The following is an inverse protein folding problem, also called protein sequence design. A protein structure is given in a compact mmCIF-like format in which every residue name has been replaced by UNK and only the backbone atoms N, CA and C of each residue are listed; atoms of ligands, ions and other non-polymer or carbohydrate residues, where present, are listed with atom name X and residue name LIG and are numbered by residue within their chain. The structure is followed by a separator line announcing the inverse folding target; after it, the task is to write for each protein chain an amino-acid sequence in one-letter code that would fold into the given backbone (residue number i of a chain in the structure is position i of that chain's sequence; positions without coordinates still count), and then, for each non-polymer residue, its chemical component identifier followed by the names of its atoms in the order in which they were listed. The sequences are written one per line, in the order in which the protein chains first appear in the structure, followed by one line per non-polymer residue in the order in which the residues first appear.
data_IF_824168866187
#
_entry.id   IF_824168866187
#
_cell.length_a   1.000
_cell.length_b   1.000
_cell.length_c   1.000
_cell.angle_alpha   90.00
_cell.angle_beta   90.00
_cell.angle_gamma   90.00
#
_symmetry.space_group_name_H-M   'P 1'
#
loop_
_entity.id
_entity.type
_entity.pdbx_description
1 polymer ?
#
# COMPACT_ATOMS: atom_id res chain seq x y z
N UNK A 1 19.37 -7.79 -1.05
CA UNK A 1 18.94 -7.62 -1.98
C UNK A 1 19.76 -7.50 -3.18
N UNK A 2 19.27 -8.32 -4.37
CA UNK A 2 20.05 -7.86 -5.64
C UNK A 2 19.05 -7.00 -6.08
N UNK A 3 19.81 -5.99 -6.12
CA UNK A 3 18.92 -4.77 -7.10
C UNK A 3 19.32 -4.86 -8.66
N UNK A 4 18.34 -4.94 -9.12
CA UNK A 4 18.80 -5.45 -10.66
C UNK A 4 19.20 -4.31 -10.87
N UNK A 5 20.01 -3.73 -11.98
CA UNK A 5 20.86 -2.50 -12.16
C UNK A 5 19.74 -2.03 -13.57
N UNK A 6 19.59 -3.10 -14.41
CA UNK A 6 18.34 -2.43 -15.28
C UNK A 6 17.25 -1.88 -15.00
N UNK A 7 16.98 -2.33 -13.57
CA UNK A 7 15.17 -1.88 -13.23
C UNK A 7 15.33 -0.42 -13.29
N UNK A 8 13.89 0.33 -13.51
CA UNK A 8 14.10 1.56 -13.38
C UNK A 8 13.58 2.40 -12.20
N UNK A 9 14.78 3.56 -12.53
CA UNK A 9 14.44 4.32 -10.84
C UNK A 9 13.86 6.22 -10.82
N UNK A 10 13.62 6.20 -12.27
CA UNK A 10 12.41 6.99 -11.99
C UNK A 10 11.47 7.03 -11.46
N UNK A 11 10.43 7.38 -11.16
CA UNK A 11 9.06 7.08 -10.98
C UNK A 11 8.51 7.56 -12.43
N UNK A 12 8.89 8.35 -13.27
CA UNK A 12 7.84 8.17 -14.73
C UNK A 12 8.06 6.36 -15.12
N UNK A 13 9.39 6.09 -15.26
CA UNK A 13 10.05 4.73 -15.55
C UNK A 13 9.44 3.89 -14.68
N UNK A 14 9.22 3.78 -13.61
CA UNK A 14 8.82 3.09 -12.61
C UNK A 14 7.34 2.76 -12.42
N UNK A 15 6.22 3.80 -13.13
CA UNK A 15 5.10 4.11 -13.65
C UNK A 15 4.53 3.34 -14.94
N UNK A 16 5.48 3.11 -15.48
CA UNK A 16 4.98 3.32 -17.13
C UNK A 16 5.99 1.52 -16.93
N UNK A 17 6.62 1.03 -16.36
CA UNK A 17 6.83 -0.08 -15.68
C UNK A 17 5.74 -1.10 -15.42
N UNK A 18 5.37 -0.58 -14.24
CA UNK A 18 4.28 -0.75 -13.60
C UNK A 18 3.00 -1.20 -14.28
N UNK A 19 2.31 0.16 -15.10
CA UNK A 19 1.46 0.10 -16.60
C UNK A 19 1.45 -1.36 -17.55
N UNK A 20 2.84 -1.04 -18.04
CA UNK A 20 3.28 -2.34 -19.24
C UNK A 20 3.14 -3.81 -18.31
N UNK A 21 3.50 -3.43 -16.98
CA UNK A 21 3.17 -5.27 -16.60
C UNK A 21 1.78 -5.49 -15.86
N UNK A 22 1.11 -4.52 -15.95
CA UNK A 22 -0.50 -4.77 -15.08
C UNK A 22 -1.30 -5.29 -16.37
N UNK A 23 -0.83 -5.03 -17.66
CA UNK A 23 -1.26 -5.60 -18.81
C UNK A 23 -1.24 -7.07 -19.12
N UNK A 24 -0.62 -7.82 -17.96
CA UNK A 24 -0.11 -9.10 -18.48
C UNK A 24 -0.69 -9.58 -16.88
N UNK A 25 -0.99 -9.47 -16.28
CA UNK A 25 -1.03 -9.95 -14.89
C UNK A 25 -1.43 -8.72 -13.42
N UNK A 26 -2.59 -8.86 -12.48
CA UNK A 26 -2.30 -8.06 -11.80
C UNK A 26 -1.36 -7.82 -10.74
N UNK A 27 -0.80 -6.44 -10.39
CA UNK A 27 -0.09 -5.67 -9.61
C UNK A 27 -0.32 -5.13 -8.76
N UNK A 28 0.07 -5.71 -7.61
CA UNK A 28 0.37 -4.93 -5.69
C UNK A 28 1.06 -4.28 -5.63
N UNK A 29 0.81 -3.08 -5.44
CA UNK A 29 1.95 -1.94 -5.04
C UNK A 29 1.79 -1.71 -3.54
N UNK A 30 2.87 -1.59 -2.51
CA UNK A 30 3.05 -1.37 -1.16
C UNK A 30 3.67 -0.53 -1.35
N UNK A 31 3.73 1.12 -0.35
CA UNK A 31 4.51 2.24 -0.57
C UNK A 31 3.90 2.60 1.35
N UNK A 32 4.64 3.60 1.20
CA UNK A 32 4.45 4.73 2.68
C UNK A 32 3.79 5.45 1.69
N UNK A 33 3.13 6.93 2.43
CA UNK A 33 2.31 7.55 1.63
C UNK A 33 3.23 8.94 1.48
N UNK A 34 4.42 8.79 1.40
CA UNK A 34 5.18 9.68 1.71
C UNK A 34 6.15 9.78 0.39
N UNK A 35 6.58 8.64 0.17
CA UNK A 35 7.09 8.22 -1.21
C UNK A 35 6.46 8.86 -2.55
N UNK A 36 7.66 9.30 -3.15
CA UNK A 36 6.87 9.76 -4.42
C UNK A 36 5.47 10.91 -3.86
N UNK A 37 5.44 11.24 -3.29
CA UNK A 37 4.34 11.99 -3.20
C UNK A 37 4.15 12.92 -3.88
N UNK A 38 5.11 14.05 -4.14
CA UNK A 38 4.70 15.16 -5.07
C UNK A 38 4.64 14.91 -6.40
N UNK A 39 4.38 13.63 -6.90
CA UNK A 39 4.38 13.03 -8.16
C UNK A 39 3.37 12.54 -8.12
N UNK A 40 2.99 11.47 -7.50
CA UNK A 40 1.55 11.02 -6.89
C UNK A 40 0.46 11.70 -7.07
N UNK A 41 0.26 12.76 -6.32
CA UNK A 41 -1.19 13.50 -6.16
C UNK A 41 -1.21 14.17 -7.23
N UNK A 42 -0.31 14.44 -8.22
CA UNK A 42 -0.93 15.07 -9.25
C UNK A 42 -1.38 14.59 -10.42
N UNK A 43 -0.71 12.49 -9.94
CA UNK A 43 -1.11 11.82 -11.63
C UNK A 43 -2.30 11.88 -11.26
N UNK A 44 -3.13 12.58 -11.60
CA UNK A 44 -5.08 11.93 -12.00
C UNK A 44 -5.14 10.65 -12.62
N UNK A 45 -4.69 10.62 -13.80
CA UNK A 45 -4.62 9.08 -14.46
C UNK A 45 -3.62 8.08 -13.84
N UNK A 46 -3.15 7.96 -13.14
CA UNK A 46 -2.86 7.03 -12.81
C UNK A 46 -3.63 6.62 -11.00
N UNK A 47 -4.02 7.18 -10.61
CA UNK A 47 -5.00 7.76 -9.42
C UNK A 47 -6.14 6.91 -9.67
N UNK A 48 -6.81 7.41 -10.73
CA UNK A 48 -8.34 6.65 -11.20
C UNK A 48 -8.40 5.13 -11.89
N UNK A 49 -6.99 5.30 -12.34
CA UNK A 49 -6.94 3.80 -13.26
C UNK A 49 -6.48 2.81 -12.13
N UNK A 50 -6.17 3.00 -11.18
CA UNK A 50 -5.49 2.38 -9.82
C UNK A 50 -6.23 1.89 -8.44
N UNK A 51 -6.66 0.64 -7.92
CA UNK A 51 -7.57 0.45 -7.07
C UNK A 51 -6.56 1.01 -5.90
N UNK A 52 -6.96 1.57 -4.87
CA UNK A 52 -6.73 2.33 -3.47
C UNK A 52 -6.90 1.63 -2.11
N UNK A 53 -6.23 1.01 -1.50
CA UNK A 53 -6.30 0.36 -0.33
C UNK A 53 -5.10 1.78 0.83
N UNK A 54 -6.11 1.92 2.01
CA UNK A 54 -5.34 2.55 3.00
C UNK A 54 -4.93 1.46 4.35
N UNK A 55 -3.93 1.89 5.20
CA UNK A 55 -4.21 1.05 6.42
C UNK A 55 -3.80 2.40 7.35
N UNK A 56 -4.68 2.46 8.28
CA UNK A 56 -4.95 3.22 9.25
C UNK A 56 -4.33 2.80 11.18
N UNK A 57 -4.03 3.54 11.51
CA UNK A 57 -3.49 2.70 12.61
C UNK A 57 -3.48 3.82 13.86
N UNK A 58 -3.75 3.70 14.97
CA UNK A 58 -3.35 4.59 16.54
C UNK A 58 -2.35 5.19 16.22
N UNK A 59 -2.20 6.99 16.26
CA UNK A 59 -1.04 7.05 16.46
C UNK A 59 -0.36 7.10 17.44
N UNK A 60 -1.02 6.76 18.68
CA UNK A 60 -0.27 6.61 20.09
C UNK A 60 0.04 5.35 20.36
N UNK A 61 0.07 4.22 18.98
CA UNK A 61 0.72 3.08 18.63
C UNK A 61 1.66 2.84 17.62
N UNK A 62 1.61 3.46 16.67
CA UNK A 62 2.08 3.60 15.53
C UNK A 62 3.72 4.29 15.79
N UNK A 63 3.39 5.62 16.07
CA UNK A 63 4.25 6.78 15.86
C UNK A 63 5.93 5.95 17.25
N UNK A 64 5.40 5.80 18.14
CA UNK A 64 6.72 5.18 18.98
C UNK A 64 7.41 3.89 18.53
N UNK A 65 6.32 3.18 17.65
CA UNK A 65 7.11 2.05 17.30
C UNK A 65 7.89 2.19 15.71
N UNK A 66 7.09 3.62 15.22
CA UNK A 66 8.41 3.77 14.00
C UNK A 66 9.89 4.59 15.11
N UNK A 67 9.47 5.44 15.77
CA UNK A 67 10.48 6.30 16.47
C UNK A 67 11.38 5.45 17.06
N UNK A 68 11.53 4.26 17.20
CA UNK A 68 11.95 3.34 18.38
C UNK A 68 13.10 2.54 16.94
N UNK A 69 12.95 2.84 15.71
CA UNK A 69 12.95 1.56 14.33
C UNK A 69 14.34 2.95 13.95
N UNK A 70 13.62 4.24 14.13
CA UNK A 70 14.26 5.69 13.35
C UNK A 70 13.96 6.97 14.43
N UNK A 71 14.80 7.34 15.14
CA UNK A 71 14.47 8.11 15.88
C UNK A 71 14.69 9.26 15.82
N UNK A 72 15.17 9.76 14.02
CA UNK A 72 14.92 10.79 13.41
C UNK A 72 14.00 11.09 12.11
N UNK A 73 12.87 9.89 12.71
CA UNK A 73 11.98 9.88 11.83
C UNK A 73 11.76 11.62 11.80
N UNK A 74 10.73 12.26 10.93
CA UNK A 74 9.64 13.65 10.78
C UNK A 74 8.35 13.00 10.39
N UNK A 75 8.03 14.20 10.87
CA UNK A 75 6.11 14.11 10.72
C UNK A 75 5.92 14.15 8.83
N UNK A 76 6.57 14.23 7.98
CA UNK A 76 6.53 13.91 6.75
C UNK A 76 6.62 12.20 6.99
N UNK A 77 7.61 11.90 6.86
CA UNK A 77 7.79 10.46 6.65
C UNK A 77 7.03 9.63 7.82
N UNK A 78 6.45 10.34 8.67
CA UNK A 78 4.70 9.42 9.02
C UNK A 78 3.97 9.01 8.49
N UNK A 79 3.43 10.61 7.12
CA UNK A 79 2.77 10.31 6.41
C UNK A 79 1.66 10.30 6.41
N UNK A 80 0.85 10.70 8.06
CA UNK A 80 -0.27 10.74 7.70
C UNK A 80 -1.50 11.68 7.10
N UNK A 81 -0.37 13.03 6.84
CA UNK A 81 -0.81 14.15 6.19
C UNK A 81 -0.99 13.74 5.02
N UNK A 82 -0.32 13.33 4.10
CA UNK A 82 -0.17 12.42 2.68
C UNK A 82 -0.96 11.46 2.49
N UNK A 83 -1.03 10.72 3.34
CA UNK A 83 -2.07 9.25 3.36
C UNK A 83 -3.73 9.96 3.36
N UNK A 84 -3.70 11.02 4.07
CA UNK A 84 -4.96 11.93 4.31
C UNK A 84 -5.35 12.39 3.13
N UNK A 85 -4.31 13.09 2.60
CA UNK A 85 -4.26 14.33 1.20
C UNK A 85 -4.53 12.99 0.05
N UNK A 86 -4.07 12.14 0.01
CA UNK A 86 -4.19 11.00 -1.30
C UNK A 86 -5.40 10.37 -1.28
N UNK A 87 -6.39 9.90 0.24
CA UNK A 87 -7.69 9.82 0.10
C UNK A 87 -8.43 10.36 0.02
N UNK A 88 -8.52 11.70 0.10
CA UNK A 88 -9.31 12.74 -0.42
C UNK A 88 -8.96 13.28 -1.73
N UNK A 89 -8.04 12.99 -2.36
CA UNK A 89 -7.63 13.56 -3.98
C UNK A 89 -8.52 12.18 -4.53
N UNK A 90 -8.03 11.02 -4.19
CA UNK A 90 -8.66 9.61 -4.76
C UNK A 90 -9.99 9.51 -5.15
N UNK A 91 -10.91 9.87 -3.91
CA UNK A 91 -12.24 10.33 -3.60
C UNK A 91 -13.16 11.03 -4.75
N UNK A 92 -12.24 12.62 -4.49
CA UNK A 92 -12.96 13.53 -5.40
C UNK A 92 -12.60 13.03 -6.99
N UNK A 93 -11.19 12.35 -7.15
CA UNK A 93 -11.29 12.14 -8.54
C UNK A 93 -11.79 11.08 -8.97
N UNK A 94 -12.26 10.23 -8.38
CA UNK A 94 -13.18 8.41 -8.74
C UNK A 94 -14.67 8.93 -8.79
N UNK A 95 -14.82 9.82 -7.63
CA UNK A 95 -16.37 9.60 -7.14
C UNK A 95 -16.42 8.14 -6.61
N UNK A 96 -15.60 7.73 -5.46
CA UNK A 96 -15.61 6.21 -4.74
C UNK A 96 -14.74 6.60 -3.91
N UNK A 97 -14.73 6.07 -2.64
CA UNK A 97 -13.89 6.12 -1.67
C UNK A 97 -13.29 5.32 -1.03
N UNK A 98 -11.75 4.79 -1.75
CA UNK A 98 -10.84 4.24 -1.14
C UNK A 98 -10.99 3.15 0.29
N UNK A 99 -10.12 2.17 -0.48
CA UNK A 99 -10.98 0.60 1.04
C UNK A 99 -9.72 1.55 2.11
N UNK A 100 -10.40 1.36 3.34
CA UNK A 100 -9.92 1.21 4.48
C UNK A 100 -9.98 0.43 5.45
N UNK A 101 -8.79 0.08 5.78
CA UNK A 101 -8.60 -0.85 6.65
C UNK A 101 -8.06 -0.66 8.32
N UNK A 102 -8.72 -0.95 9.02
CA UNK A 102 -7.73 -0.26 10.67
C UNK A 102 -7.12 -1.66 11.13
N UNK A 103 -5.78 -0.81 11.23
CA UNK A 103 -4.82 -2.18 11.60
C UNK A 103 -4.96 -2.75 12.71
N UNK A 104 -5.67 -2.27 14.01
CA UNK A 104 -6.13 -2.98 15.20
C UNK A 104 -6.86 -4.43 14.99
N UNK A 105 -8.03 -3.79 13.71
CA UNK A 105 -9.15 -4.81 13.52
C UNK A 105 -8.87 -5.81 12.27
N UNK A 106 -7.43 -5.34 11.70
CA UNK A 106 -6.84 -6.53 10.60
C UNK A 106 -5.81 -7.60 11.83
N UNK A 107 -5.45 -6.67 12.79
CA UNK A 107 -4.78 -8.15 13.39
C UNK A 107 -6.03 -8.66 14.53
N UNK A 108 -7.02 -8.08 15.13
CA UNK A 108 -7.90 -9.09 15.73
C UNK A 108 -8.32 -10.08 14.75
N UNK A 109 -9.26 -9.66 13.89
CA UNK A 109 -9.53 -10.59 12.78
C UNK A 109 -9.56 -10.66 11.49
N UNK A 110 -8.19 -10.83 11.31
CA UNK A 110 -7.37 -10.97 9.94
C UNK A 110 -8.30 -11.91 8.88
N UNK A 111 -8.89 -13.01 9.42
CA UNK A 111 -9.74 -14.16 8.13
C UNK A 111 -11.12 -13.39 8.23
N UNK A 112 -11.61 -13.01 8.78
CA UNK A 112 -13.21 -11.59 8.83
C UNK A 112 -12.58 -10.38 7.90
N UNK A 113 -11.21 -9.62 7.85
CA UNK A 113 -11.29 -8.69 7.37
C UNK A 113 -10.54 -8.85 6.15
N UNK A 114 -9.40 -9.88 5.97
CA UNK A 114 -9.17 -10.27 4.67
C UNK A 114 -10.09 -10.79 3.60
N UNK A 115 -10.77 -11.30 4.26
CA UNK A 115 -12.47 -11.93 3.49
C UNK A 115 -13.03 -11.27 2.71
N UNK A 116 -13.26 -9.85 3.77
CA UNK A 116 -14.15 -8.56 3.17
C UNK A 116 -13.43 -7.72 2.20
N UNK A 117 -12.14 -7.93 2.50
CA UNK A 117 -11.32 -7.04 2.08
C UNK A 117 -11.37 -7.77 0.16
N UNK A 118 -10.61 -8.91 0.06
CA UNK A 118 -10.63 -9.30 -0.79
C UNK A 118 -12.20 -9.60 -1.83
N UNK A 119 -13.09 -9.78 -0.97
CA UNK A 119 -14.45 -9.48 -1.38
C UNK A 119 -14.54 -8.09 -2.32
N UNK A 120 -14.82 -6.99 -1.73
CA UNK A 120 -14.44 -5.59 -1.76
C UNK A 120 -14.04 -5.27 -3.39
N UNK A 121 -12.55 -5.71 -3.38
CA UNK A 121 -11.73 -5.97 -4.85
C UNK A 121 -12.13 -7.28 -5.94
N UNK A 122 -13.15 -7.86 -5.85
CA UNK A 122 -13.56 -8.74 -6.74
C UNK A 122 -12.93 -9.82 -6.27
N UNK A 123 -11.70 -10.15 -5.56
CA UNK A 123 -10.76 -11.55 -5.77
C UNK A 123 -10.68 -12.27 -4.84
N UNK A 124 -10.71 -13.80 -5.26
CA UNK A 124 -10.95 -14.73 -4.70
C UNK A 124 -10.39 -15.20 -3.00
N UNK A 125 -11.02 -14.66 -2.41
CA UNK A 125 -10.47 -15.08 -0.95
C UNK A 125 -9.46 -16.28 -0.88
N UNK A 126 -8.38 -16.59 -0.44
CA UNK A 126 -7.46 -17.70 0.15
C UNK A 126 -7.25 -17.94 1.35
N UNK A 127 -7.71 -18.74 2.41
CA UNK A 127 -7.21 -19.39 3.28
C UNK A 127 -5.76 -19.21 3.61
N UNK A 128 -5.30 -19.97 2.82
CA UNK A 128 -3.62 -20.19 3.10
C UNK A 128 -2.87 -19.29 2.70
N UNK A 129 -3.20 -17.30 3.01
CA UNK A 129 -2.29 -16.80 3.27
C UNK A 129 -1.95 -16.60 4.47
N UNK A 130 -2.66 -17.40 5.27
CA UNK A 130 -2.37 -17.28 7.28
C UNK A 130 -0.96 -18.26 7.48
N UNK A 131 -1.10 -19.25 6.40
CA UNK A 131 -0.36 -20.39 6.36
C UNK A 131 1.23 -19.87 5.93
N UNK A 132 2.71 -19.09 6.61
CA UNK A 132 3.41 -18.79 6.74
C UNK A 132 4.22 -20.24 6.84
N UNK A 133 3.97 -20.69 5.42
CA UNK A 133 5.55 -21.40 5.04
C UNK A 133 7.01 -20.86 5.56
N UNK A 134 7.31 -21.18 6.47
CA UNK A 134 8.72 -20.86 7.22
C UNK A 134 9.59 -21.80 5.82
N UNK A 135 10.38 -20.82 4.77
CA UNK A 135 11.44 -21.20 4.04
C UNK A 135 12.51 -21.76 4.43
N UNK A 136 12.22 -22.81 5.74
CA UNK A 136 14.09 -23.17 5.84
C UNK A 136 14.28 -24.17 5.97
N UNK A 137 13.60 -24.94 5.88
CA UNK A 137 13.75 -26.58 5.77
C UNK A 137 14.12 -27.66 4.44
N UNK A 138 14.73 -26.86 3.87
CA UNK A 138 15.60 -27.71 2.54
C UNK A 138 16.62 -27.24 2.62
N UNK A 139 17.66 -27.76 3.45
CA UNK A 139 19.06 -28.17 3.39
C UNK A 139 18.90 -30.06 3.35
#
# INVERSE_FOLDING_TARGET
MIVNPQHPTTFEDIKNYIIHNSQKQPIFLKDMAYHCYEYLIEDRDFLINSTHTFIIRDPAKSVPSYYFLDSNITEDELGYRQQYDLFQKITEFSGKVPILIDADDLQRYPNKILSSYCNQLNLAFMPKVFEWKQFYDQQ
#
